data_IF_322064697741
#
_entry.id   IF_322064697741
#
_cell.length_a   1.000
_cell.length_b   1.000
_cell.length_c   1.000
_cell.angle_alpha   90.00
_cell.angle_beta   90.00
_cell.angle_gamma   90.00
#
_symmetry.space_group_name_H-M   'P 1'
#
loop_
_entity.id
_entity.type
_entity.pdbx_description
1 polymer ?
#
# COMPACT_ATOMS: atom_id res chain seq x y z
N UNK A 1 7.86 1.04 44.69
CA UNK A 1 7.47 1.42 42.99
C UNK A 1 6.31 0.30 42.61
N UNK A 2 5.28 1.47 42.59
CA UNK A 2 3.87 1.10 42.07
C UNK A 2 3.81 0.70 40.65
N UNK A 3 3.33 -0.69 40.35
CA UNK A 3 3.68 -0.30 38.70
C UNK A 3 1.93 0.15 38.51
N UNK A 4 1.84 0.73 37.30
CA UNK A 4 1.46 1.51 36.97
C UNK A 4 0.63 0.37 35.53
N UNK A 5 -0.63 0.52 35.46
CA UNK A 5 -1.21 -0.12 34.37
C UNK A 5 -1.15 1.01 33.13
N UNK A 6 -0.78 -0.71 32.39
CA UNK A 6 -0.94 0.28 30.52
C UNK A 6 -2.27 0.32 30.44
N UNK A 7 -2.12 1.68 29.47
CA UNK A 7 -3.65 1.24 28.49
C UNK A 7 -3.33 2.15 27.14
N UNK A 8 -3.78 1.78 26.33
CA UNK A 8 -3.65 1.72 24.87
C UNK A 8 -4.88 2.12 24.18
N UNK A 9 -4.74 3.38 23.45
CA UNK A 9 -5.98 3.76 22.56
C UNK A 9 -5.66 3.90 20.65
N UNK A 10 -6.28 3.29 19.95
CA UNK A 10 -6.67 3.12 18.76
C UNK A 10 -7.05 4.86 17.99
N UNK A 11 -6.08 5.45 17.34
CA UNK A 11 -6.54 6.29 16.53
C UNK A 11 -7.44 5.75 15.02
N UNK A 12 -8.07 5.99 14.91
CA UNK A 12 -8.32 5.68 13.80
C UNK A 12 -9.10 6.45 12.46
N UNK A 13 -9.46 6.44 11.60
CA UNK A 13 -9.41 7.13 9.83
C UNK A 13 -8.75 7.90 9.54
N UNK A 14 -7.39 7.69 9.50
CA UNK A 14 -5.94 8.14 9.23
C UNK A 14 -6.10 7.91 7.91
N UNK A 15 -5.44 8.98 7.31
CA UNK A 15 -5.16 9.35 5.53
C UNK A 15 -3.80 7.99 5.29
N UNK A 16 -3.30 6.95 4.55
CA UNK A 16 -2.65 6.38 4.19
C UNK A 16 -1.15 6.92 3.67
N UNK A 17 -0.23 7.14 3.46
CA UNK A 17 0.48 7.74 3.39
C UNK A 17 1.20 8.94 3.78
N UNK A 18 -0.03 9.79 4.77
CA UNK A 18 0.33 11.11 4.90
C UNK A 18 1.42 10.56 6.71
N UNK A 19 1.75 11.66 6.61
CA UNK A 19 2.69 11.25 7.65
C UNK A 19 2.33 11.65 9.06
N UNK A 20 1.97 11.03 10.40
CA UNK A 20 1.16 11.15 11.18
C UNK A 20 2.23 11.83 12.98
N UNK A 21 1.78 12.41 13.58
CA UNK A 21 2.58 12.96 14.44
C UNK A 21 1.75 12.26 15.74
N UNK A 22 2.42 11.71 16.94
CA UNK A 22 0.90 11.67 18.16
C UNK A 22 2.04 11.79 19.64
N UNK A 23 1.42 12.49 20.42
CA UNK A 23 2.16 12.85 21.51
C UNK A 23 0.91 12.20 22.78
N UNK A 24 1.42 12.79 24.02
CA UNK A 24 0.60 11.76 24.73
C UNK A 24 1.27 12.75 26.40
N UNK A 25 -0.25 13.36 27.28
CA UNK A 25 0.28 13.96 28.49
C UNK A 25 -0.92 13.47 29.42
N UNK A 26 -0.37 13.39 30.91
CA UNK A 26 -1.42 12.85 31.90
C UNK A 26 -2.37 14.20 32.45
N UNK A 27 -3.77 13.75 32.49
CA UNK A 27 -4.63 14.77 32.59
C UNK A 27 -5.18 14.48 33.96
N UNK A 28 -5.03 15.61 34.86
CA UNK A 28 -5.84 15.55 36.56
C UNK A 28 -6.74 16.77 36.47
N UNK A 29 -7.59 16.50 38.14
CA UNK A 29 -7.78 17.96 38.34
C UNK A 29 -7.32 19.39 37.94
N UNK A 30 -5.94 19.20 38.08
CA UNK A 30 -5.64 20.47 38.11
C UNK A 30 -4.84 20.85 36.41
N UNK A 31 -4.98 19.64 35.86
CA UNK A 31 -4.76 20.09 33.88
C UNK A 31 -3.82 19.10 33.95
N UNK A 32 -3.44 19.53 32.61
CA UNK A 32 -2.73 18.52 31.82
C UNK A 32 -0.99 18.58 32.13
N UNK A 33 -0.25 17.71 31.97
CA UNK A 33 1.32 17.55 32.60
C UNK A 33 1.79 17.87 31.15
N UNK A 34 3.19 17.58 31.25
CA UNK A 34 3.96 17.50 30.12
C UNK A 34 3.77 16.80 28.84
N UNK A 35 3.82 17.12 27.14
CA UNK A 35 3.51 16.08 26.03
C UNK A 35 4.65 15.27 26.33
N UNK A 36 4.55 14.63 25.90
CA UNK A 36 5.71 13.49 25.52
C UNK A 36 5.32 12.67 24.18
N UNK A 37 5.72 13.10 23.38
CA UNK A 37 5.86 12.29 21.74
C UNK A 37 6.19 11.00 21.78
N UNK A 38 5.58 10.22 20.79
CA UNK A 38 6.13 8.73 20.24
C UNK A 38 7.39 8.61 19.76
N UNK A 39 7.59 7.47 20.20
CA UNK A 39 9.06 6.54 19.59
C UNK A 39 8.48 5.85 18.32
N UNK A 40 8.99 5.99 17.81
CA UNK A 40 9.60 6.71 16.38
C UNK A 40 8.14 8.13 16.61
N UNK A 41 9.20 8.89 16.62
CA UNK A 41 8.20 10.18 16.27
C UNK A 41 7.12 10.82 14.89
N UNK A 42 6.99 10.13 14.05
CA UNK A 42 6.03 9.91 13.52
C UNK A 42 6.28 8.59 12.08
N UNK A 43 4.68 8.06 11.78
CA UNK A 43 5.04 7.13 10.73
C UNK A 43 3.52 7.42 9.75
N UNK A 44 3.78 6.59 8.71
CA UNK A 44 2.66 6.97 7.56
C UNK A 44 1.93 5.38 7.75
N UNK A 45 0.87 5.69 7.88
CA UNK A 45 0.26 4.42 7.41
C UNK A 45 -0.22 3.84 6.22
N UNK A 46 -0.09 2.83 6.17
CA UNK A 46 -0.07 2.17 5.15
C UNK A 46 -0.98 1.05 4.71
N UNK A 47 -1.50 0.66 3.30
CA UNK A 47 -2.59 -0.57 3.31
C UNK A 47 -1.87 -0.95 1.83
N UNK A 48 -2.74 -2.37 1.51
CA UNK A 48 -2.75 -2.55 -0.07
C UNK A 48 -2.79 -1.68 -0.94
N UNK A 49 -2.44 -1.58 -1.79
CA UNK A 49 -2.54 -1.06 -3.08
C UNK A 49 -4.33 -1.32 -3.27
N UNK A 50 -5.05 -0.43 -4.14
CA UNK A 50 -6.25 -1.00 -4.70
C UNK A 50 -6.19 -1.78 -5.89
N UNK A 51 -6.94 -2.60 -6.49
CA UNK A 51 -7.04 -3.35 -7.40
C UNK A 51 -6.67 -2.16 -9.04
N UNK A 52 -6.07 -2.40 -9.90
CA UNK A 52 -6.49 -1.70 -10.91
C UNK A 52 -7.34 -1.19 -11.77
N UNK A 53 -6.49 -0.26 -11.95
CA UNK A 53 -8.86 0.36 -12.84
C UNK A 53 -8.69 0.11 -13.94
N UNK A 54 -8.11 -1.09 -14.87
CA UNK A 54 -8.03 -1.18 -16.43
C UNK A 54 -7.18 -2.81 -16.39
N UNK A 55 -7.65 -3.60 -16.95
CA UNK A 55 -6.89 -4.94 -17.00
C UNK A 55 -7.28 -5.40 -18.67
N UNK A 56 -6.79 -5.12 -19.74
CA UNK A 56 -7.39 -5.98 -21.33
C UNK A 56 -6.79 -6.51 -21.39
N UNK A 57 -6.52 -7.87 -21.88
CA UNK A 57 -6.02 -9.09 -22.67
C UNK A 57 -6.85 -9.08 -24.34
N UNK A 58 -5.32 -8.95 -25.15
CA UNK A 58 -5.61 -9.25 -26.13
C UNK A 58 -4.71 -10.37 -27.17
N UNK A 59 -5.06 -11.00 -27.28
CA UNK A 59 -4.49 -12.25 -28.56
C UNK A 59 -3.58 -11.97 -29.06
N UNK A 60 -2.30 -12.34 -29.34
CA UNK A 60 -1.53 -11.89 -30.35
C UNK A 60 -1.36 -12.82 -31.45
N UNK A 61 -0.95 -14.58 -31.13
CA UNK A 61 -1.39 -15.83 -31.57
C UNK A 61 -1.77 -16.77 -31.03
N UNK A 62 -1.71 -18.14 -31.50
CA UNK A 62 -2.38 -19.47 -30.94
C UNK A 62 -1.91 -19.60 -29.78
N UNK A 63 -0.81 -19.27 -29.90
CA UNK A 63 -0.21 -19.57 -27.97
C UNK A 63 0.25 -18.44 -27.09
N UNK A 64 0.05 -16.89 -27.57
CA UNK A 64 0.46 -16.10 -26.89
C UNK A 64 -0.56 -14.89 -26.57
N UNK A 65 -0.67 -14.28 -25.57
CA UNK A 65 -1.60 -12.85 -25.44
C UNK A 65 -0.74 -12.00 -24.90
N UNK A 66 -1.17 -10.58 -25.22
CA UNK A 66 -0.76 -9.66 -24.01
C UNK A 66 -1.57 -8.83 -23.32
N UNK A 67 -1.22 -8.79 -22.13
CA UNK A 67 -2.40 -7.97 -21.01
C UNK A 67 -1.48 -6.69 -20.60
N UNK A 68 -2.20 -5.95 -20.56
CA UNK A 68 -2.55 -4.17 -20.49
C UNK A 68 -2.75 -3.87 -18.84
N UNK A 69 -2.02 -3.23 -18.37
CA UNK A 69 -2.67 -2.73 -17.34
C UNK A 69 -2.63 -2.18 -16.78
N UNK A 70 -3.25 -0.88 -15.70
CA UNK A 70 -2.52 0.58 -15.13
C UNK A 70 -2.40 0.07 -13.80
N UNK A 71 -1.41 1.24 -13.36
CA UNK A 71 -1.25 1.08 -11.78
C UNK A 71 -2.73 1.70 -11.11
N UNK A 72 -2.59 1.10 -9.88
CA UNK A 72 -4.15 1.02 -9.23
C UNK A 72 -4.22 3.22 -8.49
N UNK A 73 -5.23 3.50 -8.81
CA UNK A 73 -5.70 4.63 -8.41
C UNK A 73 -4.83 5.04 -7.16
N UNK A 74 -5.44 4.34 -6.08
CA UNK A 74 -4.35 4.18 -4.69
C UNK A 74 -3.08 2.95 -4.58
N UNK A 75 -2.33 3.72 -3.97
CA UNK A 75 -1.34 2.40 -3.95
C UNK A 75 -0.93 2.48 -2.47
N UNK A 76 -2.31 2.93 -1.42
CA UNK A 76 -1.89 2.46 -0.41
C UNK A 76 -1.08 2.78 0.50
N UNK A 77 -0.24 3.87 0.19
CA UNK A 77 0.77 5.11 0.88
C UNK A 77 1.96 5.03 0.90
N UNK A 78 2.37 4.17 -0.20
CA UNK A 78 3.43 3.76 -0.59
C UNK A 78 3.32 3.14 -2.48
N UNK A 79 4.42 3.55 -3.14
CA UNK A 79 4.51 3.08 -4.64
C UNK A 79 4.65 1.92 -4.61
N UNK A 80 3.87 1.15 -5.61
CA UNK A 80 3.60 -0.48 -6.27
C UNK A 80 5.21 -0.76 -6.50
N UNK A 81 5.45 -1.82 -6.03
CA UNK A 81 7.10 -2.46 -6.36
C UNK A 81 6.49 -3.33 -7.34
N UNK A 82 5.98 -3.73 -7.88
CA UNK A 82 5.24 -5.18 -8.60
C UNK A 82 4.00 -5.46 -8.69
N UNK A 83 3.59 -6.08 -9.43
CA UNK A 83 2.82 -6.86 -10.30
C UNK A 83 2.55 -8.13 -10.66
N UNK A 84 1.78 -8.97 -9.93
CA UNK A 84 1.26 -10.57 -10.25
C UNK A 84 0.66 -10.43 -11.12
N UNK A 85 0.46 -11.53 -12.29
CA UNK A 85 -0.15 -11.60 -13.32
C UNK A 85 0.02 -12.75 -13.21
N UNK A 86 -1.62 -13.57 -13.46
CA UNK A 86 -1.83 -14.89 -13.51
C UNK A 86 -3.04 -14.66 -14.61
N UNK A 87 -2.61 -16.19 -15.73
CA UNK A 87 -3.08 -16.14 -16.68
C UNK A 87 -3.48 -17.99 -16.58
N UNK A 88 -4.73 -18.18 -16.61
CA UNK A 88 -5.57 -19.82 -16.42
C UNK A 88 -6.47 -19.67 -17.80
N UNK A 89 -6.86 -21.03 -17.62
CA UNK A 89 -7.98 -21.13 -19.35
C UNK A 89 -8.91 -21.68 -18.15
N UNK A 90 -9.04 -21.42 -16.71
CA UNK A 90 -9.99 -21.96 -15.70
C UNK A 90 -10.51 -20.40 -15.43
N UNK A 91 -12.20 -20.23 -15.55
CA UNK A 91 -12.45 -18.79 -14.53
C UNK A 91 -12.00 -18.59 -13.31
N UNK A 92 -11.45 -19.73 -12.61
CA UNK A 92 -11.62 -19.55 -10.71
C UNK A 92 -10.01 -19.49 -10.70
N UNK A 93 -8.84 -19.83 -11.79
CA UNK A 93 -7.40 -19.73 -11.50
C UNK A 93 -6.87 -21.30 -11.46
N UNK A 94 -7.51 -22.10 -10.47
CA UNK A 94 -7.22 -23.56 -10.20
C UNK A 94 -6.73 -24.38 -11.34
N UNK A 95 -6.51 -24.06 -12.61
CA UNK A 95 -6.21 -25.24 -13.06
C UNK A 95 -4.85 -25.61 -12.84
N UNK A 96 -4.41 -26.57 -13.33
CA UNK A 96 -2.93 -27.32 -13.47
C UNK A 96 -1.90 -26.42 -14.41
N UNK A 97 -2.57 -25.51 -15.24
CA UNK A 97 -2.18 -25.09 -16.71
C UNK A 97 -1.73 -23.29 -16.27
N UNK A 98 -2.43 -23.23 -15.32
CA UNK A 98 -1.93 -21.60 -14.68
C UNK A 98 -0.71 -21.29 -14.77
N UNK A 99 -0.66 -19.99 -15.88
CA UNK A 99 0.51 -19.04 -15.58
C UNK A 99 0.61 -18.30 -14.58
N UNK A 100 2.15 -17.88 -14.01
CA UNK A 100 1.62 -16.70 -12.68
C UNK A 100 3.89 -15.95 -13.67
N UNK A 101 3.44 -14.52 -13.68
CA UNK A 101 4.18 -14.00 -13.80
C UNK A 101 4.17 -12.52 -12.61
N UNK A 102 5.57 -12.31 -12.34
CA UNK A 102 5.77 -11.24 -11.35
C UNK A 102 6.59 -10.08 -12.26
N UNK A 103 5.75 -9.03 -12.40
CA UNK A 103 6.12 -7.62 -13.43
C UNK A 103 7.08 -6.70 -12.31
N UNK A 104 8.18 -6.18 -12.41
CA UNK A 104 8.33 -4.85 -11.19
C UNK A 104 8.20 -3.58 -12.47
N UNK A 105 7.61 -3.21 -11.47
CA UNK A 105 7.75 -1.77 -11.97
C UNK A 105 9.07 -0.62 -12.13
N UNK A 106 9.19 -0.68 -13.36
CA UNK A 106 10.38 0.81 -13.77
C UNK A 106 9.42 2.02 -13.79
N UNK A 107 10.35 2.73 -12.14
CA UNK A 107 10.04 4.00 -11.75
C UNK A 107 11.11 4.64 -12.15
N UNK A 108 11.71 4.50 -13.56
CA UNK A 108 12.67 5.38 -14.18
C UNK A 108 11.62 6.42 -14.72
N UNK A 109 12.14 7.83 -14.48
CA UNK A 109 11.77 9.12 -15.09
C UNK A 109 12.51 9.46 -16.11
N UNK A 110 11.34 8.96 -17.23
CA UNK A 110 12.17 9.31 -18.88
C UNK A 110 12.58 11.26 -19.04
N UNK A 111 13.17 11.47 -18.74
CA UNK A 111 14.06 12.95 -18.93
C UNK A 111 13.17 12.96 -20.98
N UNK A 112 12.41 13.97 -21.04
CA UNK A 112 11.90 13.87 -22.13
C UNK A 112 12.69 15.17 -22.91
N UNK A 113 13.90 14.85 -23.68
CA UNK A 113 14.67 16.02 -24.47
C UNK A 113 13.34 16.36 -25.50
N UNK A 114 13.00 17.82 -25.63
CA UNK A 114 12.36 18.06 -27.09
C UNK A 114 14.00 18.75 -27.64
N UNK A 115 13.85 18.24 -29.06
CA UNK A 115 15.24 18.88 -30.32
C UNK A 115 14.41 20.38 -30.84
#
# INVERSE_FOLDING_TARGET
WVDAPTTFYKIDQLHSGDVWYAQVAAFTSQGAGALTATVPASLSPKTAPSESNTVDLAVVDEDSVVVVFEEPLQDGGELVDSFKVELDTSKSFVSTGKKMKLLEVDHSTQRIRSK
#
